data_IF_039217985467
#
_entry.id   IF_039217985467
#
_cell.length_a   1.000
_cell.length_b   1.000
_cell.length_c   1.000
_cell.angle_alpha   90.00
_cell.angle_beta   90.00
_cell.angle_gamma   90.00
#
_symmetry.space_group_name_H-M   'P 1'
#
loop_
_entity.id
_entity.type
_entity.pdbx_description
1 polymer ?
#
# COMPACT_ATOMS: atom_id res chain seq x y z
N UNK A 1 6.86 -1.40 2.11
CA UNK A 1 6.32 -1.87 0.53
C UNK A 1 5.64 -1.11 -0.12
N UNK A 2 5.90 -1.10 -1.58
CA UNK A 2 5.52 -0.42 -2.45
C UNK A 2 4.77 -1.28 -3.58
N UNK A 3 4.00 -0.36 -4.37
CA UNK A 3 2.70 -0.88 -5.44
C UNK A 3 2.00 -2.69 -5.06
N UNK A 4 1.58 -2.44 -3.63
CA UNK A 4 0.72 -3.74 -3.02
C UNK A 4 -0.28 -4.06 -3.27
N UNK A 5 -0.92 -4.92 -4.90
CA UNK A 5 -2.16 -5.09 -5.01
C UNK A 5 -3.10 -6.20 -4.12
N UNK A 6 -2.22 -6.40 -2.78
CA UNK A 6 -3.13 -6.97 -1.50
C UNK A 6 -3.26 -6.41 -0.33
N UNK A 7 -3.18 -4.92 -0.35
CA UNK A 7 -3.52 -3.50 0.16
C UNK A 7 -4.78 -3.83 1.11
N UNK A 8 -4.57 -3.98 2.22
CA UNK A 8 -5.90 -3.99 3.29
C UNK A 8 -6.07 -2.78 4.15
N UNK A 9 -7.10 -2.27 3.96
CA UNK A 9 -7.77 -0.99 4.88
C UNK A 9 -7.65 -1.03 6.38
N UNK A 10 -7.19 0.24 6.97
CA UNK A 10 -7.45 -0.04 8.46
C UNK A 10 -6.22 -0.41 8.77
N UNK A 11 -5.07 -0.73 7.91
CA UNK A 11 -3.98 -1.48 8.77
C UNK A 11 -2.81 -0.73 9.48
N UNK A 12 -2.52 -0.67 10.83
CA UNK A 12 -1.37 0.92 11.70
C UNK A 12 -0.24 0.77 10.40
N UNK A 13 0.48 -0.41 9.79
CA UNK A 13 1.67 -0.34 8.32
C UNK A 13 1.48 0.61 7.43
N UNK A 14 -0.26 1.61 7.30
CA UNK A 14 -0.68 1.34 5.47
C UNK A 14 -0.47 3.39 6.51
N UNK A 15 0.41 3.95 5.39
CA UNK A 15 0.99 4.75 5.46
C UNK A 15 1.21 5.68 4.00
N UNK A 16 0.60 7.41 3.86
CA UNK A 16 0.61 7.50 2.47
C UNK A 16 2.00 8.19 1.60
N UNK A 17 2.22 9.28 1.03
CA UNK A 17 3.19 9.60 0.08
C UNK A 17 4.08 10.32 1.27
N UNK A 18 3.56 11.04 2.18
CA UNK A 18 4.36 11.56 3.05
C UNK A 18 4.57 11.00 4.65
N UNK A 19 4.39 9.56 5.03
CA UNK A 19 4.40 8.55 6.14
C UNK A 19 3.54 8.77 7.05
N UNK A 20 2.38 10.06 6.39
CA UNK A 20 0.77 9.70 7.32
C UNK A 20 0.01 8.59 7.47
N UNK A 21 -0.78 8.32 8.73
CA UNK A 21 -1.29 7.05 8.37
C UNK A 21 -2.54 7.43 7.61
N UNK A 22 -2.71 6.34 6.79
CA UNK A 22 -3.52 6.15 5.29
C UNK A 22 -4.74 5.45 5.84
N UNK A 23 -5.88 6.65 5.65
CA UNK A 23 -7.33 6.41 6.51
C UNK A 23 -8.16 5.54 5.28
N UNK A 24 -7.38 5.60 4.10
CA UNK A 24 -8.43 5.29 2.53
C UNK A 24 -9.14 3.55 2.85
N UNK A 25 -10.39 3.64 2.61
CA UNK A 25 -10.85 2.15 2.77
C UNK A 25 -11.04 1.18 2.02
N UNK A 26 -10.73 1.46 0.63
CA UNK A 26 -10.35 0.70 -0.42
C UNK A 26 -9.15 -0.16 -0.02
N UNK A 27 -9.62 -1.59 -1.00
CA UNK A 27 -8.67 -2.89 -1.46
C UNK A 27 -8.03 -2.83 -1.76
N UNK A 28 -6.96 -3.32 -2.48
CA UNK A 28 -5.76 -3.68 -3.37
C UNK A 28 -6.64 -4.61 -4.58
N UNK A 29 -5.82 -4.79 -5.87
CA UNK A 29 -6.91 -4.78 -6.76
C UNK A 29 -7.11 -6.71 -6.50
N UNK A 30 -5.93 -6.97 -5.89
CA UNK A 30 -5.74 -8.64 -5.97
C UNK A 30 -7.07 -8.94 -4.16
N UNK A 31 -6.47 -7.73 -3.71
CA UNK A 31 -7.23 -8.42 -2.41
C UNK A 31 -8.52 -8.61 -2.61
N UNK A 32 -9.58 -7.64 -3.65
CA UNK A 32 -10.78 -7.71 -4.15
C UNK A 32 -11.17 -9.26 -4.73
N UNK A 33 -10.10 -9.48 -5.71
CA UNK A 33 -10.09 -10.59 -6.37
C UNK A 33 -10.23 -11.89 -5.42
N UNK A 34 -9.52 -11.74 -4.39
CA UNK A 34 -9.21 -13.15 -3.28
C UNK A 34 -10.45 -13.15 -2.76
N UNK A 35 -11.23 -11.73 -2.41
CA UNK A 35 -12.12 -12.19 -1.63
C UNK A 35 -13.24 -12.43 -2.34
N UNK A 36 -13.45 -12.41 -3.40
CA UNK A 36 -14.34 -12.22 -4.65
C UNK A 36 -14.78 -13.73 -4.76
N UNK A 37 -13.38 -14.48 -4.79
CA UNK A 37 -13.12 -15.62 -4.89
C UNK A 37 -13.35 -16.79 -3.85
N UNK A 38 -13.43 -15.96 -2.97
CA UNK A 38 -12.31 -16.84 -1.30
C UNK A 38 -11.66 -17.83 -1.66
N UNK A 39 -10.45 -16.64 -2.53
CA UNK A 39 -8.98 -17.63 -2.46
C UNK A 39 -7.90 -16.87 -0.90
N UNK A 40 -6.78 -17.59 -1.55
CA UNK A 40 -6.26 -17.40 -0.79
C UNK A 40 -5.25 -15.96 -0.53
N UNK A 41 -5.11 -14.87 0.41
CA UNK A 41 -4.62 -13.83 0.54
C UNK A 41 -3.41 -13.79 1.20
N UNK A 42 -2.29 -13.17 0.18
CA UNK A 42 -0.94 -13.39 0.48
C UNK A 42 -0.89 -12.10 1.40
N UNK A 43 -0.58 -11.83 2.88
CA UNK A 43 -0.69 -10.38 3.23
C UNK A 43 -0.25 -11.04 4.81
N UNK A 44 0.59 -9.84 5.24
CA UNK A 44 1.36 -9.89 6.37
C UNK A 44 0.04 -9.97 7.73
N UNK A 45 0.64 -10.28 8.83
CA UNK A 45 -0.55 -10.26 9.70
C UNK A 45 -0.76 -8.97 10.89
N UNK A 46 -1.37 -8.74 11.33
CA UNK A 46 -1.06 -7.40 11.82
C UNK A 46 0.00 -7.60 13.06
N UNK A 47 -0.28 -8.11 13.64
CA UNK A 47 0.97 -8.43 14.80
C UNK A 47 2.23 -7.98 14.04
N UNK A 48 3.02 -8.34 12.88
CA UNK A 48 4.07 -7.41 12.36
C UNK A 48 3.50 -6.18 11.83
N UNK A 49 2.93 -5.65 11.60
CA UNK A 49 2.52 -4.28 11.73
C UNK A 49 2.51 -3.88 12.41
N UNK A 50 1.83 -3.82 13.92
CA UNK A 50 2.20 -3.53 14.99
C UNK A 50 3.59 -3.64 15.51
N UNK A 51 4.51 -4.30 15.56
CA UNK A 51 6.17 -3.98 15.29
C UNK A 51 6.88 -2.65 15.06
N UNK A 52 6.33 -2.43 13.57
CA UNK A 52 6.45 -0.95 12.79
C UNK A 52 7.49 -1.73 12.03
N UNK A 53 8.02 -3.06 11.87
CA UNK A 53 8.44 -3.66 10.53
C UNK A 53 8.12 -3.39 8.95
N UNK A 54 6.90 -2.92 9.19
CA UNK A 54 5.99 -3.15 8.03
C UNK A 54 5.47 -1.93 7.93
N UNK A 55 6.36 -0.81 6.73
CA UNK A 55 5.50 0.07 6.21
C UNK A 55 5.03 -0.12 4.60
N UNK A 56 3.44 0.15 5.02
CA UNK A 56 3.07 -0.09 3.25
C UNK A 56 2.60 1.36 2.64
N UNK A 57 2.94 1.65 1.96
CA UNK A 57 2.95 3.40 1.06
C UNK A 57 2.19 3.48 0.33
N UNK A 58 0.96 4.29 0.04
CA UNK A 58 0.21 4.16 -0.72
C UNK A 58 0.30 5.65 -1.44
N UNK A 59 0.74 6.07 -2.55
CA UNK A 59 0.23 7.15 -3.70
C UNK A 59 -1.54 7.41 -3.19
N UNK A 60 -1.36 8.43 -3.93
CA UNK A 60 -3.08 8.84 -3.75
C UNK A 60 -3.90 8.22 -4.70
N UNK A 61 -3.36 8.37 -6.49
CA UNK A 61 -4.01 7.81 -7.02
C UNK A 61 -3.58 6.36 -7.43
N UNK A 62 -2.94 5.74 -6.53
CA UNK A 62 -2.60 4.47 -7.64
C UNK A 62 -3.50 3.45 -6.96
N UNK A 63 -4.26 2.96 -7.90
CA UNK A 63 -5.73 2.11 -8.39
C UNK A 63 -5.25 0.77 -7.90
N UNK A 64 -3.97 0.11 -8.47
CA UNK A 64 -3.09 -1.05 -8.08
C UNK A 64 -3.93 -1.35 -6.22
N UNK A 65 -3.24 -0.43 -5.49
CA UNK A 65 -3.93 -0.24 -4.07
C UNK A 65 -4.69 0.12 -3.72
N UNK A 66 -5.65 0.81 -3.96
CA UNK A 66 -6.81 1.69 -3.82
C UNK A 66 -7.83 1.37 -5.35
N UNK A 67 -8.07 -0.06 -5.42
CA UNK A 67 -9.12 -0.58 -6.50
C UNK A 67 -10.17 0.51 -6.28
N UNK A 68 -10.62 1.22 -7.42
CA UNK A 68 -11.45 1.73 -7.70
C UNK A 68 -12.37 1.44 -8.77
N UNK A 69 -13.52 0.78 -9.13
CA UNK A 69 -13.88 -0.03 -10.39
C UNK A 69 -14.75 1.38 -11.11
N UNK A 70 -15.00 2.31 -10.88
CA UNK A 70 -15.56 3.58 -11.54
C UNK A 70 -14.16 4.64 -12.35
N UNK A 71 -13.16 3.76 -12.24
CA UNK A 71 -12.16 4.68 -12.84
C UNK A 71 -11.94 3.84 -14.28
N UNK A 72 -12.16 4.60 -14.87
CA UNK A 72 -11.81 4.71 -16.68
C UNK A 72 -10.01 4.26 -16.84
N UNK A 73 -9.26 4.60 -15.70
CA UNK A 73 -7.88 4.22 -15.86
C UNK A 73 -7.00 2.92 -16.45
N UNK A 74 -6.18 3.06 -17.58
CA UNK A 74 -5.65 2.02 -17.94
C UNK A 74 -4.63 1.01 -16.63
N UNK A 75 -3.90 2.02 -15.59
CA UNK A 75 -2.78 1.92 -14.99
C UNK A 75 -2.36 3.59 -14.09
N UNK A 76 -2.70 3.25 -13.41
CA UNK A 76 -2.13 4.78 -12.88
C UNK A 76 -0.76 4.98 -12.43
N UNK A 77 -0.25 6.31 -13.11
CA UNK A 77 0.58 7.05 -13.59
C UNK A 77 1.39 6.58 -12.10
N UNK A 78 0.98 6.86 -10.77
CA UNK A 78 1.15 7.22 -9.77
C UNK A 78 2.14 5.36 -9.04
N UNK A 79 1.44 4.12 -9.88
CA UNK A 79 1.64 2.87 -9.88
C UNK A 79 3.22 3.02 -9.89
N UNK A 80 3.21 2.95 -11.04
CA UNK A 80 5.08 3.45 -11.70
C UNK A 80 5.68 4.98 -11.06
N UNK A 81 5.49 5.02 -10.30
CA UNK A 81 6.16 6.42 -9.87
C UNK A 81 6.70 6.62 -8.60
N UNK A 82 6.80 5.55 -7.80
CA UNK A 82 7.09 5.16 -6.38
C UNK A 82 8.94 5.28 -6.35
N UNK A 83 9.19 4.98 -7.26
CA UNK A 83 10.96 5.28 -7.41
C UNK A 83 11.26 6.83 -8.13
N UNK A 84 10.39 7.61 -8.30
CA UNK A 84 11.00 8.86 -8.54
C UNK A 84 10.40 9.61 -7.62
N UNK A 85 9.69 9.11 -6.42
CA UNK A 85 8.82 10.46 -5.79
C UNK A 85 9.71 10.54 -4.72
N UNK A 86 10.19 11.25 -4.23
CA UNK A 86 11.77 11.74 -3.25
C UNK A 86 11.14 11.34 -2.28
N UNK A 87 9.70 11.74 -1.51
CA UNK A 87 9.31 12.04 -0.01
C UNK A 87 9.07 9.87 0.06
N UNK A 88 8.57 9.47 -0.65
CA UNK A 88 8.81 8.16 -0.35
C UNK A 88 10.49 7.45 -0.38
N UNK A 89 11.06 7.72 -1.41
CA UNK A 89 12.26 7.34 -1.19
C UNK A 89 12.91 7.77 0.26
N UNK A 90 13.05 8.61 0.59
CA UNK A 90 13.23 9.17 1.65
C UNK A 90 12.60 8.11 3.02
N UNK A 91 11.10 8.13 2.98
CA UNK A 91 10.63 7.11 4.23
C UNK A 91 10.86 6.07 3.83
N UNK A 92 11.32 5.66 2.84
CA UNK A 92 11.87 4.20 2.53
C UNK A 92 13.10 3.75 3.48
N UNK A 93 14.24 5.26 3.10
CA UNK A 93 15.65 4.96 3.77
C UNK A 93 15.32 5.19 5.02
N UNK A 94 14.40 6.16 5.90
CA UNK A 94 14.66 6.16 6.96
C UNK A 94 13.97 5.38 8.02
N UNK A 95 12.81 4.49 7.21
CA UNK A 95 12.56 3.40 7.78
C UNK A 95 13.50 1.98 8.12
N UNK A 96 14.08 1.90 6.69
CA UNK A 96 15.35 1.01 6.55
C UNK A 96 16.50 1.42 7.77
N UNK A 97 16.50 2.24 8.03
CA UNK A 97 18.33 3.38 9.04
C UNK A 97 17.61 3.03 10.72
N UNK A 98 16.09 3.08 10.45
CA UNK A 98 15.94 3.58 12.15
C UNK A 98 15.96 1.71 12.44
N UNK A 99 16.16 1.03 12.11
CA UNK A 99 15.62 -0.57 12.18
C UNK A 99 16.96 -1.44 12.48
N UNK A 100 18.17 -0.86 11.84
CA UNK A 100 19.91 -0.80 12.24
C UNK A 100 19.95 -0.10 12.99
#
# INVERSE_FOLDING_TARGET
MVGNPYRLPGRVANVDSQGRPDNRTAYGVFAVQAIESNGTMISYNDDLGMTGKVQDICLENDIVRAFDPECECQLASDHLSYGLSKSVQDQILDHVISRF
#
